data_IF_467384701126
#
_entry.id   IF_467384701126
#
_cell.length_a   1.000
_cell.length_b   1.000
_cell.length_c   1.000
_cell.angle_alpha   90.00
_cell.angle_beta   90.00
_cell.angle_gamma   90.00
#
_symmetry.space_group_name_H-M   'P 1'
#
loop_
_entity.id
_entity.type
_entity.pdbx_description
1 polymer ?
#
# COMPACT_ATOMS: atom_id res chain seq x y z
N UNK A 1 12.22 -4.71 -10.68
CA UNK A 1 12.02 -3.99 -11.14
C UNK A 1 11.74 -2.24 -10.34
N UNK A 2 12.55 -1.31 -9.88
CA UNK A 2 12.45 -0.48 -9.25
C UNK A 2 11.66 0.51 -9.35
N UNK A 3 10.66 0.96 -8.13
CA UNK A 3 9.93 1.96 -8.12
C UNK A 3 9.73 2.99 -7.02
N UNK A 4 9.37 3.83 -6.92
CA UNK A 4 9.32 5.37 -5.95
C UNK A 4 8.58 4.66 -4.30
N UNK A 5 8.83 4.79 -3.79
CA UNK A 5 8.27 4.44 -2.31
C UNK A 5 6.86 5.71 -2.08
N UNK A 6 6.70 6.84 -3.00
CA UNK A 6 5.64 7.58 -2.80
C UNK A 6 4.09 6.33 -3.56
N UNK A 7 4.62 5.80 -4.37
CA UNK A 7 3.87 4.96 -5.19
C UNK A 7 3.16 4.06 -4.24
N UNK A 8 3.97 3.66 -2.98
CA UNK A 8 3.39 2.46 -1.99
C UNK A 8 2.44 3.28 -1.47
N UNK A 9 3.05 4.46 -1.02
CA UNK A 9 2.65 5.56 0.54
C UNK A 9 1.18 5.85 -0.20
N UNK A 10 1.16 6.18 -1.48
CA UNK A 10 -0.36 7.27 -1.95
C UNK A 10 -1.39 5.90 -2.16
N UNK A 11 -0.79 4.31 -2.35
CA UNK A 11 -1.74 3.05 -2.04
C UNK A 11 -2.18 3.29 -1.05
N UNK A 12 -1.35 3.29 0.27
CA UNK A 12 -1.76 2.75 1.56
C UNK A 12 -2.33 3.81 2.18
N UNK A 13 -2.26 4.96 1.71
CA UNK A 13 -2.92 6.20 2.65
C UNK A 13 -4.75 5.82 1.57
N UNK A 14 -4.31 5.65 0.04
CA UNK A 14 -6.11 5.52 -0.60
C UNK A 14 -6.63 4.77 0.14
N UNK A 15 -5.88 3.75 0.41
CA UNK A 15 -6.57 2.35 1.40
C UNK A 15 -7.09 2.93 2.50
N UNK A 16 -6.24 3.31 3.36
CA UNK A 16 -6.53 3.73 4.43
C UNK A 16 -8.15 4.61 4.52
N UNK A 17 -7.73 5.54 3.63
CA UNK A 17 -8.78 6.74 2.91
C UNK A 17 -10.64 5.81 3.00
N UNK A 18 -10.22 4.86 2.58
CA UNK A 18 -11.19 4.24 2.38
C UNK A 18 -11.57 3.31 3.37
N UNK A 19 -10.89 3.10 4.32
CA UNK A 19 -11.43 2.42 6.07
C UNK A 19 -10.63 1.52 6.01
N UNK A 20 -9.59 0.91 5.16
CA UNK A 20 -8.53 0.31 5.34
C UNK A 20 -7.89 0.38 6.48
N UNK A 21 -7.83 -0.53 7.60
CA UNK A 21 -6.77 -0.57 8.81
C UNK A 21 -5.13 -0.54 8.28
N UNK A 22 -4.43 1.22 8.43
CA UNK A 22 -3.40 1.36 7.81
C UNK A 22 -2.09 0.47 8.69
N UNK A 23 -2.31 0.43 9.86
CA UNK A 23 -1.52 -0.63 10.28
C UNK A 23 -1.35 -1.74 10.44
N UNK A 24 -2.55 -2.44 10.05
CA UNK A 24 -2.84 -4.07 9.37
C UNK A 24 -2.22 -3.98 8.03
N UNK A 25 -2.33 -3.20 7.49
CA UNK A 25 -2.15 -2.94 6.04
C UNK A 25 -0.76 -3.46 6.15
N UNK A 26 0.12 -2.17 6.42
CA UNK A 26 1.75 -1.82 6.69
C UNK A 26 2.32 -3.24 7.18
N UNK A 27 1.74 -3.82 8.21
CA UNK A 27 1.60 -5.03 9.16
C UNK A 27 2.20 -6.41 7.43
N UNK A 28 0.94 -6.80 7.10
CA UNK A 28 0.67 -7.59 5.86
C UNK A 28 1.62 -7.56 4.87
N UNK A 29 1.89 -6.44 4.31
CA UNK A 29 2.66 -5.66 3.64
C UNK A 29 4.23 -5.94 3.74
N UNK A 30 4.45 -6.13 5.04
CA UNK A 30 6.04 -6.42 5.22
C UNK A 30 6.75 -4.61 5.28
N UNK A 31 5.62 -3.61 4.82
CA UNK A 31 6.43 -2.19 5.29
C UNK A 31 6.24 -1.78 6.58
N UNK A 32 7.46 -0.96 7.15
CA UNK A 32 7.21 -0.33 7.71
C UNK A 32 6.91 1.45 7.67
N UNK A 33 5.47 1.64 9.09
CA UNK A 33 5.17 3.09 8.31
C UNK A 33 6.31 4.17 8.44
N UNK A 34 7.30 3.75 8.91
CA UNK A 34 8.23 5.21 8.61
C UNK A 34 8.50 5.39 7.30
N UNK A 35 9.07 4.07 6.57
CA UNK A 35 9.68 4.35 5.57
C UNK A 35 8.57 4.81 4.43
N UNK A 36 7.29 4.79 4.60
CA UNK A 36 6.38 5.60 3.33
C UNK A 36 6.63 6.80 3.47
N UNK A 37 7.03 7.77 4.22
CA UNK A 37 7.95 9.13 4.48
C UNK A 37 8.86 8.86 3.50
N UNK A 38 9.90 8.39 3.30
CA UNK A 38 11.05 8.01 2.13
C UNK A 38 10.39 8.57 0.63
N UNK A 39 9.71 9.47 0.14
CA UNK A 39 9.02 9.41 -0.84
C UNK A 39 10.10 9.38 -2.14
N UNK A 40 11.92 9.74 -2.02
CA UNK A 40 12.49 9.43 -3.01
C UNK A 40 13.42 8.29 -3.11
N UNK A 41 13.05 7.42 -2.00
CA UNK A 41 13.50 5.90 -1.87
C UNK A 41 13.16 5.28 -3.44
N UNK A 42 13.97 4.77 -3.77
CA UNK A 42 13.67 3.76 -4.83
C UNK A 42 13.63 1.96 -3.90
N UNK A 43 12.66 1.85 -4.35
CA UNK A 43 12.51 0.26 -3.73
C UNK A 43 12.07 -0.39 -4.51
N UNK A 44 12.59 -2.23 -4.44
CA UNK A 44 12.39 -3.12 -5.57
C UNK A 44 11.09 -3.83 -5.09
N UNK A 45 10.27 -4.21 -6.45
CA UNK A 45 8.87 -4.58 -6.08
C UNK A 45 8.51 -6.00 -5.29
N UNK A 46 9.95 -6.56 -4.97
CA UNK A 46 9.68 -7.61 -3.63
C UNK A 46 9.39 -6.80 -2.41
N UNK A 47 9.51 -5.90 -2.71
CA UNK A 47 8.96 -4.96 -0.71
C UNK A 47 7.69 -5.41 -0.83
N UNK A 48 6.58 -5.26 -1.80
CA UNK A 48 5.13 -5.14 -1.76
C UNK A 48 4.38 -5.99 -2.81
N UNK A 49 4.90 -7.28 -3.10
CA UNK A 49 4.41 -7.69 -4.66
C UNK A 49 2.58 -7.88 -4.14
N UNK A 50 2.41 -8.13 -2.90
CA UNK A 50 0.86 -8.64 -2.39
C UNK A 50 0.18 -7.23 -1.89
N UNK A 51 0.56 -6.03 -2.35
CA UNK A 51 0.03 -4.94 -1.42
C UNK A 51 -1.72 -5.08 -2.01
N UNK A 52 -1.44 -5.32 -3.12
CA UNK A 52 -2.95 -5.34 -3.76
C UNK A 52 -4.19 -6.38 -3.36
N UNK A 53 -3.39 -7.62 -3.03
CA UNK A 53 -4.27 -8.60 -2.51
C UNK A 53 -4.83 -7.84 -1.05
N UNK A 54 -3.80 -7.39 -0.64
CA UNK A 54 -4.02 -7.21 1.07
C UNK A 54 -4.90 -6.28 1.14
N UNK A 55 -4.84 -4.80 0.31
CA UNK A 55 -6.14 -4.00 -0.02
C UNK A 55 -7.59 -4.98 -0.06
N UNK A 56 -7.66 -5.38 -0.73
CA UNK A 56 -8.48 -6.07 -1.61
C UNK A 56 -9.44 -7.11 -0.27
N UNK A 57 -8.62 -7.74 0.66
CA UNK A 57 -9.07 -8.83 1.08
C UNK A 57 -9.17 -7.94 2.54
N UNK A 58 -8.73 -7.12 3.06
CA UNK A 58 -9.09 -5.78 4.32
C UNK A 58 -9.98 -4.85 4.43
N UNK A 59 -9.93 -4.55 2.63
CA UNK A 59 -11.23 -3.65 2.66
C UNK A 59 -12.79 -4.25 2.42
N UNK A 60 -12.75 -5.42 2.21
CA UNK A 60 -13.52 -6.28 1.39
C UNK A 60 -14.30 -6.00 0.33
N UNK A 61 -13.66 -5.08 -0.81
CA UNK A 61 -13.72 -4.43 -1.87
C UNK A 61 -12.83 -4.74 -3.17
N UNK A 62 -13.30 -5.47 -3.80
CA UNK A 62 -13.47 -6.11 -4.78
C UNK A 62 -12.85 -5.27 -6.05
N UNK A 63 -13.66 -3.60 -6.25
CA UNK A 63 -13.46 -3.03 -7.22
C UNK A 63 -12.39 -1.88 -6.27
N UNK A 64 -11.56 -1.85 -4.81
CA UNK A 64 -11.11 -0.65 -4.63
C UNK A 64 -10.04 0.10 -5.61
N UNK A 65 -9.58 -0.80 -5.90
CA UNK A 65 -8.52 0.14 -7.27
C UNK A 65 -9.18 0.76 -8.65
N UNK A 66 -10.83 0.79 -8.67
CA UNK A 66 -11.72 2.04 -9.32
C UNK A 66 -11.91 3.02 -8.65
N UNK A 67 -11.87 2.61 -7.48
CA UNK A 67 -12.34 3.47 -6.06
C UNK A 67 -11.25 4.63 -5.90
N UNK A 68 -9.67 3.98 -6.13
CA UNK A 68 -8.57 4.58 -5.70
C UNK A 68 -7.68 5.59 -6.93
N UNK A 69 -8.28 4.95 -8.38
CA UNK A 69 -8.13 6.00 -9.34
C UNK A 69 -8.44 7.52 -9.00
#
# INVERSE_FOLDING_TARGET
MKFQMSILRDLVYGAAARGVNFNQLCDRAGIRPDALNEAEQMIDWETAPYLWDHIVDLSGDAFAGLHMG
#
